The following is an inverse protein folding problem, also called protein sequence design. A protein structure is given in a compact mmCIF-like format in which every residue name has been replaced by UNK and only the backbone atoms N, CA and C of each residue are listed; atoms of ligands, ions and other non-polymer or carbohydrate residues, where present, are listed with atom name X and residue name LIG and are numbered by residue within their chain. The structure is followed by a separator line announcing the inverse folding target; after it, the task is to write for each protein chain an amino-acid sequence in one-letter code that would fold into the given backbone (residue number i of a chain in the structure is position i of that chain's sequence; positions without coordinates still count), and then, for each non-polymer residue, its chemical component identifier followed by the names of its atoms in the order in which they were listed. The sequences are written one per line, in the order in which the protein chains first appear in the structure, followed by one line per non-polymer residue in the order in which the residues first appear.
data_IF_909089519848
#
_entry.id   IF_909089519848
#
_cell.length_a   1.000
_cell.length_b   1.000
_cell.length_c   1.000
_cell.angle_alpha   90.00
_cell.angle_beta   90.00
_cell.angle_gamma   90.00
#
_symmetry.space_group_name_H-M   'P 1'
#
loop_
_entity.id
_entity.type
_entity.pdbx_description
1 polymer ?
#
# COMPACT_ATOMS: atom_id res chain seq x y z
N UNK A 1 -4.54 -15.24 17.10
CA UNK A 1 -3.54 -14.72 16.82
C UNK A 1 -4.58 -13.88 15.45
N UNK A 2 -4.91 -12.76 15.55
CA UNK A 2 -5.22 -12.09 14.21
C UNK A 2 -4.58 -12.18 13.00
N UNK A 3 -5.10 -13.22 11.78
CA UNK A 3 -3.74 -12.94 10.62
C UNK A 3 -3.76 -11.84 9.87
N UNK A 4 -2.73 -11.45 8.96
CA UNK A 4 -2.64 -10.42 8.37
C UNK A 4 -1.99 -11.15 6.89
N UNK A 5 -2.93 -9.95 5.94
CA UNK A 5 -2.38 -10.84 4.60
C UNK A 5 -1.52 -9.82 3.71
N UNK A 6 -0.91 -10.10 2.99
CA UNK A 6 0.29 -9.14 2.68
C UNK A 6 0.56 -9.53 1.21
N UNK A 7 -0.26 -8.73 0.15
CA UNK A 7 -0.74 -8.92 -1.20
C UNK A 7 1.14 -8.10 -2.05
N UNK A 8 1.26 -9.01 -2.74
CA UNK A 8 2.36 -8.42 -3.50
C UNK A 8 2.15 -8.40 -5.09
N UNK A 9 1.76 -7.02 -5.28
CA UNK A 9 1.55 -7.40 -6.99
C UNK A 9 3.19 -7.35 -7.70
N UNK A 10 3.06 -8.40 -8.55
CA UNK A 10 4.48 -8.74 -9.32
C UNK A 10 4.33 -8.36 -10.79
N UNK A 11 4.99 -7.38 -11.35
CA UNK A 11 4.96 -7.45 -12.87
C UNK A 11 6.90 -6.91 -13.70
N UNK A 12 7.96 -7.52 -13.94
CA UNK A 12 8.76 -7.24 -14.46
C UNK A 12 9.73 -6.84 -13.52
N UNK A 13 9.63 -7.31 -12.38
CA UNK A 13 10.87 -6.45 -11.05
C UNK A 13 11.80 -7.44 -11.02
N UNK A 14 13.12 -7.00 -10.79
CA UNK A 14 14.41 -7.70 -10.54
C UNK A 14 14.48 -7.89 -9.48
N UNK A 15 13.43 -7.01 -8.52
CA UNK A 15 13.63 -7.22 -6.77
C UNK A 15 12.77 -8.05 -6.44
N UNK A 16 12.13 -8.80 -6.48
CA UNK A 16 11.20 -9.34 -6.20
C UNK A 16 11.46 -10.41 -4.93
N UNK A 17 12.77 -11.16 -4.55
CA UNK A 17 13.55 -12.04 -4.42
C UNK A 17 13.37 -10.95 -3.32
N UNK A 18 13.96 -10.06 -3.19
CA UNK A 18 14.55 -8.93 -2.05
C UNK A 18 12.77 -9.03 -1.08
N UNK A 19 11.63 -8.33 -1.91
CA UNK A 19 10.15 -8.34 -1.19
C UNK A 19 9.99 -9.76 -0.42
N UNK A 20 9.79 -10.75 -1.13
CA UNK A 20 9.51 -11.55 -0.37
C UNK A 20 10.47 -12.56 0.65
N UNK A 21 11.70 -11.99 0.70
CA UNK A 21 12.80 -12.30 1.64
C UNK A 21 12.44 -11.38 3.15
N UNK A 22 12.00 -9.99 2.56
CA UNK A 22 11.78 -9.44 3.76
C UNK A 22 10.30 -9.86 4.35
N UNK A 23 9.62 -10.29 3.74
CA UNK A 23 8.32 -11.18 4.40
C UNK A 23 8.28 -11.83 4.79
N UNK A 24 8.94 -12.72 4.88
CA UNK A 24 9.47 -14.25 5.06
C UNK A 24 10.02 -14.22 6.55
N UNK A 25 10.43 -12.91 6.92
CA UNK A 25 11.69 -12.70 8.03
C UNK A 25 10.78 -11.69 8.57
N UNK A 26 9.80 -11.53 8.36
CA UNK A 26 8.95 -10.93 9.54
C UNK A 26 8.89 -11.47 11.02
N UNK A 27 8.71 -10.54 12.46
CA UNK A 27 8.89 -11.23 13.69
C UNK A 27 7.48 -11.52 13.46
N UNK A 28 6.27 -11.15 13.16
CA UNK A 28 4.99 -11.68 13.31
C UNK A 28 4.98 -13.26 12.39
N UNK A 29 4.42 -13.88 12.92
CA UNK A 29 4.25 -15.57 12.33
C UNK A 29 2.62 -15.69 12.01
N UNK A 30 1.93 -15.09 11.92
CA UNK A 30 0.63 -15.45 10.99
C UNK A 30 0.42 -14.28 10.19
N UNK A 31 1.30 -14.85 9.02
CA UNK A 31 1.40 -13.74 7.70
C UNK A 31 0.90 -14.51 6.51
N UNK A 32 0.08 -14.27 5.98
CA UNK A 32 0.13 -15.16 4.69
C UNK A 32 -0.03 -14.19 3.40
N UNK A 33 1.40 -14.51 2.34
CA UNK A 33 2.14 -13.77 1.80
C UNK A 33 0.96 -14.36 -0.01
N UNK A 34 0.70 -12.71 -0.86
CA UNK A 34 -0.12 -13.14 -1.40
C UNK A 34 0.09 -12.36 -2.39
N UNK A 35 1.60 -13.27 -3.71
CA UNK A 35 1.97 -12.52 -4.92
C UNK A 35 1.12 -12.73 -5.89
N UNK A 36 0.67 -11.77 -6.40
CA UNK A 36 -0.21 -12.12 -7.71
C UNK A 36 0.85 -11.15 -8.86
N UNK A 37 0.96 -11.91 -9.67
CA UNK A 37 1.55 -11.82 -11.02
C UNK A 37 0.81 -11.68 -12.29
N UNK A 38 0.89 -9.97 -12.64
CA UNK A 38 -0.24 -9.71 -13.35
C UNK A 38 0.23 -9.65 -14.96
N UNK A 39 0.57 -10.86 -15.32
CA UNK A 39 1.32 -11.08 -16.72
C UNK A 39 2.43 -11.11 -17.18
N UNK A 40 3.31 -10.66 -16.14
CA UNK A 40 5.20 -10.30 -16.18
C UNK A 40 5.41 -11.50 -17.45
N UNK A 41 6.71 -10.92 -17.70
CA UNK A 41 7.19 -11.72 -18.75
C UNK A 41 9.15 -11.72 -18.12
N UNK A 42 9.41 -11.03 -17.44
CA UNK A 42 10.31 -11.02 -17.10
C UNK A 42 10.64 -11.41 -15.49
N UNK A 43 11.73 -12.04 -14.58
CA UNK A 43 11.78 -12.05 -13.52
C UNK A 43 11.01 -13.05 -12.78
N UNK A 44 9.70 -13.43 -13.48
CA UNK A 44 9.21 -15.00 -12.86
C UNK A 44 9.97 -16.05 -11.93
N UNK A 45 10.93 -16.55 -13.07
CA UNK A 45 12.27 -17.38 -12.04
C UNK A 45 12.21 -17.19 -10.82
N UNK A 46 12.37 -15.62 -10.46
CA UNK A 46 12.98 -15.53 -9.36
C UNK A 46 11.64 -15.67 -7.77
N UNK A 47 10.84 -16.03 -8.16
CA UNK A 47 9.54 -16.64 -7.82
C UNK A 47 9.81 -17.79 -7.42
N UNK A 48 10.19 -18.95 -8.00
CA UNK A 48 10.26 -20.03 -7.65
C UNK A 48 10.61 -20.71 -6.76
N UNK A 49 11.49 -20.06 -6.03
CA UNK A 49 12.01 -20.85 -4.61
C UNK A 49 11.01 -20.67 -3.27
N UNK A 50 10.15 -19.44 -4.09
CA UNK A 50 9.32 -19.11 -2.57
C UNK A 50 8.53 -19.65 -3.12
N UNK A 51 7.48 -20.53 -3.87
CA UNK A 51 6.24 -21.46 -3.99
C UNK A 51 5.66 -21.62 -2.79
N UNK A 52 6.50 -22.72 -2.10
CA UNK A 52 6.06 -23.27 -1.06
C UNK A 52 6.01 -22.68 0.04
N UNK A 53 6.24 -21.24 0.16
CA UNK A 53 5.42 -20.32 1.29
C UNK A 53 4.61 -18.93 0.88
N UNK A 54 4.48 -18.96 -0.23
CA UNK A 54 3.10 -17.94 -0.59
C UNK A 54 1.95 -18.76 -1.40
N UNK A 55 1.33 -17.79 -1.48
CA UNK A 55 0.14 -17.60 -2.68
C UNK A 55 0.33 -17.48 -3.72
N UNK A 56 0.35 -17.98 -5.03
CA UNK A 56 0.63 -17.54 -6.16
C UNK A 56 -0.45 -17.38 -7.38
N UNK A 57 -0.98 -16.37 -7.98
CA UNK A 57 -1.72 -15.92 -8.69
C UNK A 57 -1.38 -15.58 -9.82
N UNK A 58 -1.35 -16.06 -10.99
CA UNK A 58 -0.68 -15.61 -12.30
C UNK A 58 -2.55 -14.82 -13.18
N UNK A 59 -2.39 -13.70 -13.74
CA UNK A 59 -3.65 -13.05 -14.30
C UNK A 59 -3.01 -12.60 -15.37
N UNK A 60 -3.92 -12.31 -16.47
CA UNK A 60 -3.23 -11.18 -17.46
C UNK A 60 -3.45 -9.64 -16.92
N UNK A 61 -2.38 -9.10 -18.05
CA UNK A 61 -1.83 -7.85 -17.39
C UNK A 61 -3.01 -6.61 -16.91
N UNK A 62 -3.16 -6.49 -16.21
CA UNK A 62 -4.71 -5.29 -16.09
C UNK A 62 -4.44 -4.15 -14.95
N UNK A 63 -2.87 -4.05 -14.42
CA UNK A 63 -2.24 -3.18 -14.08
C UNK A 63 -2.70 -3.64 -12.32
N UNK A 64 -1.69 -2.66 -11.39
CA UNK A 64 -0.97 -2.55 -9.85
C UNK A 64 -2.38 -2.85 -9.29
N UNK A 65 -3.77 -1.96 -8.96
CA UNK A 65 -5.35 -1.84 -8.86
C UNK A 65 -5.90 -3.46 -9.03
N UNK A 66 -5.64 -3.84 -10.33
CA UNK A 66 -6.24 -5.09 -10.68
C UNK A 66 -5.80 -6.28 -10.10
N UNK A 67 -4.09 -6.36 -9.90
CA UNK A 67 -3.31 -6.99 -8.84
C UNK A 67 -4.04 -7.17 -7.54
N UNK A 68 -3.68 -6.37 -7.21
CA UNK A 68 -4.17 -6.11 -5.62
C UNK A 68 -5.82 -6.41 -5.36
N UNK A 69 -6.53 -6.23 -6.09
CA UNK A 69 -8.07 -6.89 -5.83
C UNK A 69 -8.05 -8.20 -6.24
N UNK A 70 -7.34 -8.52 -7.25
CA UNK A 70 -7.28 -10.48 -7.10
C UNK A 70 -6.58 -10.74 -5.74
N UNK A 71 -6.03 -10.38 -5.39
CA UNK A 71 -5.22 -10.55 -3.83
C UNK A 71 -5.80 -10.27 -2.73
N UNK A 72 -6.53 -9.28 -2.84
CA UNK A 72 -7.89 -8.64 -1.81
C UNK A 72 -9.03 -9.69 -1.59
N UNK A 73 -9.56 -10.00 -2.82
CA UNK A 73 -10.28 -11.61 -3.11
C UNK A 73 -9.59 -12.89 -2.22
N UNK A 74 -8.08 -13.07 -2.73
CA UNK A 74 -8.11 -13.90 -1.80
C UNK A 74 -7.42 -13.76 -0.71
N UNK A 75 -7.32 -12.62 0.28
CA UNK A 75 -6.71 -12.54 1.50
C UNK A 75 -7.84 -13.51 2.61
N UNK A 76 -7.26 -13.88 3.65
CA UNK A 76 -8.13 -14.31 4.40
C UNK A 76 -7.83 -13.96 5.87
N UNK A 77 -6.84 -13.01 5.28
CA UNK A 77 -6.53 -12.16 7.27
C UNK A 77 -8.02 -11.12 7.18
N UNK A 78 -7.76 -10.62 8.83
CA UNK A 78 -8.31 -9.36 9.28
C UNK A 78 -7.87 -8.44 8.81
N UNK A 79 -6.16 -8.18 8.50
CA UNK A 79 -5.70 -7.22 8.51
C UNK A 79 -5.17 -7.04 6.67
N UNK A 80 -4.63 -6.39 5.67
CA UNK A 80 -4.53 -6.41 4.86
C UNK A 80 -3.04 -5.26 4.61
N UNK A 81 -2.14 -5.74 4.10
CA UNK A 81 -0.69 -4.91 3.39
C UNK A 81 -0.88 -4.59 1.97
N UNK A 82 -0.02 -4.18 1.28
CA UNK A 82 0.24 -4.67 0.49
C UNK A 82 2.02 -3.75 0.57
N UNK A 83 2.63 -4.92 -0.27
CA UNK A 83 5.09 -4.51 -0.69
C UNK A 83 4.15 -4.20 -2.25
N UNK A 84 5.39 -3.34 -2.24
CA UNK A 84 5.29 -3.24 -4.31
C UNK A 84 6.44 -4.62 -4.21
N UNK A 85 6.48 -5.00 -5.09
CA UNK A 85 7.50 -5.73 -5.31
C UNK A 85 9.01 -5.64 -5.76
N UNK A 86 9.44 -4.44 -5.74
CA UNK A 86 10.82 -3.57 -5.51
C UNK A 86 11.27 -2.67 -3.81
N UNK A 87 10.11 -2.80 -3.28
CA UNK A 87 10.29 -2.32 -2.02
C UNK A 87 11.08 -3.24 -0.59
N UNK A 88 11.06 -3.09 0.00
CA UNK A 88 11.46 -3.82 1.41
C UNK A 88 10.97 -3.63 3.13
N UNK A 89 10.36 -4.45 3.68
CA UNK A 89 9.96 -4.10 5.09
C UNK A 89 10.92 -4.88 5.93
N UNK A 90 11.15 -3.52 7.29
CA UNK A 90 12.13 -4.28 7.97
C UNK A 90 10.96 -5.19 8.95
N UNK A 91 11.86 -6.27 9.49
CA UNK A 91 11.44 -7.51 9.89
C UNK A 91 10.62 -7.29 11.49
N UNK A 92 10.35 -6.18 11.56
CA UNK A 92 9.29 -5.64 12.59
C UNK A 92 8.12 -4.78 12.25
N UNK A 93 7.44 -4.34 10.69
CA UNK A 93 6.46 -4.21 10.28
C UNK A 93 5.33 -4.65 10.72
N UNK A 94 5.34 -5.84 10.58
CA UNK A 94 3.87 -6.22 10.72
C UNK A 94 3.94 -6.33 12.12
N UNK A 95 4.26 -6.89 13.05
CA UNK A 95 4.23 -6.99 14.56
C UNK A 95 3.89 -5.58 15.36
N UNK A 96 4.78 -4.40 14.45
CA UNK A 96 4.23 -3.02 15.01
C UNK A 96 3.49 -2.73 15.21
N UNK A 97 3.01 -2.69 13.58
CA UNK A 97 2.09 -1.82 13.09
C UNK A 97 0.42 -2.45 13.24
N UNK A 98 0.44 -3.96 13.48
CA UNK A 98 -0.69 -4.81 14.13
C UNK A 98 -0.67 -4.24 15.39
N UNK A 99 -0.01 -4.39 16.40
CA UNK A 99 0.32 -3.97 17.83
C UNK A 99 -0.21 -2.75 17.99
N UNK A 100 -0.31 -2.03 17.15
CA UNK A 100 -0.57 -0.35 16.75
C UNK A 100 -2.21 -0.18 16.61
N UNK A 101 -2.88 -1.22 15.61
CA UNK A 101 -3.77 -1.31 15.01
C UNK A 101 -5.22 -2.27 16.10
N UNK A 102 -4.46 -2.91 17.06
CA UNK A 102 -5.07 -3.51 17.82
C UNK A 102 -5.44 -2.84 19.46
N UNK A 103 -4.39 -1.81 19.25
CA UNK A 103 -4.14 -1.53 20.67
C UNK A 103 -5.08 -0.01 20.82
N UNK A 104 -5.33 0.61 19.34
CA UNK A 104 -6.21 1.62 19.24
C UNK A 104 -7.33 1.64 18.48
N UNK A 105 -7.68 0.02 18.48
CA UNK A 105 -8.97 -0.70 17.81
C UNK A 105 -8.88 0.41 16.18
N UNK A 106 -7.82 0.77 15.19
CA UNK A 106 -7.79 1.20 14.63
C UNK A 106 -8.39 0.57 13.35
N UNK A 107 -8.99 1.24 11.79
CA UNK A 107 -9.40 0.41 10.83
C UNK A 107 -7.87 0.77 9.67
N UNK A 108 -7.88 1.74 9.67
CA UNK A 108 -6.41 1.97 9.04
C UNK A 108 -5.29 3.04 9.85
N UNK A 109 -4.01 2.53 9.34
CA UNK A 109 -3.19 3.26 10.11
C UNK A 109 -1.93 3.50 8.37
N UNK A 110 -1.31 4.26 8.47
CA UNK A 110 0.05 4.12 7.65
C UNK A 110 1.27 4.80 8.48
N UNK A 111 2.78 4.49 8.03
CA UNK A 111 3.84 4.90 8.65
C UNK A 111 4.76 5.89 7.86
N UNK A 112 6.07 6.03 8.95
CA UNK A 112 7.06 6.57 7.93
C UNK A 112 7.71 5.53 6.84
N UNK A 113 8.74 6.40 6.37
CA UNK A 113 9.46 5.07 5.19
C UNK A 113 11.08 6.24 4.97
N UNK A 114 11.92 4.80 4.81
CA UNK A 114 12.90 5.70 4.29
C UNK A 114 12.85 5.11 2.44
N UNK A 115 14.13 6.02 1.98
CA UNK A 115 14.19 5.51 0.68
C UNK A 115 15.94 4.63 0.36
N UNK A 116 15.46 4.03 -0.14
CA UNK A 116 16.90 3.21 -0.27
C UNK A 116 16.92 3.27 -2.06
N UNK A 117 18.43 3.08 -2.20
CA UNK A 117 18.66 2.85 -3.63
C UNK A 117 18.65 1.31 -4.63
N UNK A 118 19.52 1.21 -5.65
CA UNK A 118 19.25 -0.05 -6.07
C UNK A 118 20.04 -1.19 -5.43
N UNK A 119 21.04 -0.72 -4.37
CA UNK A 119 21.65 -1.51 -3.52
C UNK A 119 21.03 -2.19 -2.18
N UNK A 120 19.59 -1.24 -2.03
CA UNK A 120 19.23 -1.11 -0.87
C UNK A 120 19.75 -0.70 0.14
N UNK A 121 20.81 0.50 -0.14
CA UNK A 121 21.30 1.35 0.49
C UNK A 121 20.16 2.26 1.03
N UNK A 122 20.19 2.85 2.38
CA UNK A 122 19.40 4.25 2.93
C UNK A 122 20.02 5.11 2.22
N UNK A 123 18.85 6.14 2.05
CA UNK A 123 19.52 7.32 0.93
C UNK A 123 18.85 8.33 2.01
N UNK A 124 17.89 8.04 2.92
CA UNK A 124 16.93 9.66 3.43
C UNK A 124 17.33 9.47 4.96
N UNK A 125 16.48 10.52 5.19
CA UNK A 125 16.09 10.47 6.50
C UNK A 125 14.79 9.81 6.61
N UNK A 126 14.02 9.46 8.04
CA UNK A 126 12.57 8.93 8.14
C UNK A 126 11.52 10.08 7.34
N UNK A 127 11.08 9.70 6.33
CA UNK A 127 9.69 10.28 5.65
C UNK A 127 8.50 10.08 5.82
N UNK A 128 7.78 10.76 6.66
CA UNK A 128 6.24 10.56 6.70
C UNK A 128 5.41 12.34 7.41
N UNK A 129 4.29 12.02 7.09
CA UNK A 129 3.23 13.11 7.39
C UNK A 129 2.77 13.16 8.55
N UNK A 130 2.36 14.10 9.69
CA UNK A 130 1.41 13.66 10.82
C UNK A 130 0.50 15.01 10.54
N UNK A 131 -0.67 14.55 10.69
CA UNK A 131 -1.56 15.86 10.85
C UNK A 131 -2.59 15.73 12.26
N UNK A 132 -2.43 16.75 13.11
CA UNK A 132 -2.84 17.37 14.43
C UNK A 132 -4.38 16.80 14.55
N UNK A 133 -4.89 17.25 13.23
CA UNK A 133 -7.04 16.87 13.35
C UNK A 133 -7.50 15.84 12.53
N UNK A 134 -8.66 15.55 12.09
CA UNK A 134 -9.19 14.89 11.19
C UNK A 134 -9.37 15.95 9.78
N UNK A 135 -9.83 17.35 11.06
CA UNK A 135 -9.83 18.11 9.72
C UNK A 135 -8.96 18.67 8.92
N UNK A 136 -7.31 18.98 9.57
CA UNK A 136 -6.60 19.06 8.99
C UNK A 136 -6.15 17.50 7.87
N UNK A 137 -6.44 16.84 8.37
CA UNK A 137 -5.92 15.08 7.46
C UNK A 137 -6.89 15.21 6.11
N UNK A 138 -8.10 15.80 6.37
CA UNK A 138 -9.06 15.92 5.20
C UNK A 138 -9.14 17.13 4.30
N UNK A 139 -8.71 18.10 4.78
CA UNK A 139 -8.28 19.53 3.72
C UNK A 139 -6.61 19.17 3.48
N UNK A 140 -5.73 18.60 3.94
CA UNK A 140 -4.73 18.11 3.10
C UNK A 140 -4.62 17.22 1.98
N UNK A 141 -5.21 15.92 2.40
CA UNK A 141 -5.85 14.82 1.10
C UNK A 141 -6.82 15.36 0.50
N UNK A 142 -7.36 16.13 0.26
CA UNK A 142 -7.94 17.19 -0.86
C UNK A 142 -7.21 17.45 -1.76
N UNK A 143 -5.79 18.21 -1.42
CA UNK A 143 -5.13 19.10 -2.37
C UNK A 143 -3.90 17.83 -3.01
N UNK A 144 -4.16 16.69 -2.37
CA UNK A 144 -3.02 15.48 -3.58
C UNK A 144 -2.64 14.30 -1.83
N UNK A 145 -2.43 13.43 -2.46
CA UNK A 145 -1.78 12.35 -1.85
C UNK A 145 -0.61 12.41 -0.99
N UNK A 146 -0.97 12.05 0.17
CA UNK A 146 0.69 11.92 1.21
C UNK A 146 1.12 10.96 1.77
N UNK A 147 0.12 9.68 1.75
CA UNK A 147 0.40 8.58 1.92
C UNK A 147 0.74 7.47 0.87
N UNK A 148 2.09 6.92 1.20
CA UNK A 148 2.56 5.88 0.23
C UNK A 148 1.87 4.31 0.85
N UNK A 149 1.60 3.85 -0.27
CA UNK A 149 0.64 2.56 -0.31
C UNK A 149 0.99 1.74 0.62
N UNK A 150 2.45 0.97 0.29
CA UNK A 150 3.26 0.25 0.83
C UNK A 150 3.31 0.17 2.56
N UNK A 151 2.94 1.56 3.31
CA UNK A 151 2.95 1.69 4.26
C UNK A 151 1.86 0.90 5.09
N UNK A 152 1.08 1.39 4.74
CA UNK A 152 -0.85 1.04 5.13
C UNK A 152 -1.05 -0.44 5.82
N UNK A 153 -1.48 -0.17 6.84
CA UNK A 153 -2.49 -1.21 7.86
C UNK A 153 -3.94 -1.11 7.53
N UNK A 154 -4.79 -1.73 6.82
CA UNK A 154 -6.07 -1.78 7.02
C UNK A 154 -6.79 -3.05 7.14
N UNK A 155 -7.90 -2.56 8.03
CA UNK A 155 -8.89 -3.57 8.29
C UNK A 155 -9.40 -4.14 7.21
N UNK A 156 -9.15 -5.40 7.20
CA UNK A 156 -10.06 -5.88 5.78
C UNK A 156 -11.51 -5.62 6.01
N UNK A 157 -12.29 -5.48 6.66
CA UNK A 157 -14.08 -4.80 6.71
C UNK A 157 -13.85 -3.86 6.09
N UNK A 158 -13.13 -2.86 6.23
CA UNK A 158 -13.07 -1.66 5.73
C UNK A 158 -13.67 -1.47 3.88
N UNK A 159 -12.93 -2.55 3.03
CA UNK A 159 -13.37 -2.66 1.71
C UNK A 159 -14.93 -3.17 1.52
N UNK A 160 -15.41 -3.78 2.84
CA UNK A 160 -17.17 -4.30 2.61
C UNK A 160 -17.67 -2.69 2.16
N UNK A 161 -17.09 -2.27 2.89
CA UNK A 161 -17.92 -0.43 3.11
C UNK A 161 -17.40 0.48 1.93
N UNK A 162 -15.86 0.72 1.35
CA UNK A 162 -15.99 1.64 0.68
C UNK A 162 -15.35 0.74 -0.74
N UNK A 163 -15.57 -0.31 -0.84
CA UNK A 163 -15.53 -1.37 -2.35
C UNK A 163 -13.59 -1.57 -2.49
N UNK A 164 -13.23 -1.83 -3.59
CA UNK A 164 -11.98 -2.31 -4.01
C UNK A 164 -11.41 -1.25 -5.03
N UNK A 165 -10.20 -1.67 -4.93
CA UNK A 165 -9.52 -0.93 -5.54
C UNK A 165 -9.98 -0.22 -7.42
N UNK A 166 -10.14 1.04 -7.60
CA UNK A 166 -10.19 1.36 -9.02
C UNK A 166 -9.56 0.82 -9.96
N UNK A 167 -9.41 -0.19 -10.73
CA UNK A 167 -8.65 -0.25 -12.14
C UNK A 167 -8.75 0.76 -12.80
N UNK A 168 -9.59 1.49 -13.58
CA UNK A 168 -9.03 2.79 -14.38
C UNK A 168 -8.38 4.01 -13.84
N UNK A 169 -7.81 3.49 -13.06
CA UNK A 169 -6.65 4.54 -12.29
C UNK A 169 -5.06 3.83 -12.27
N UNK A 170 -4.24 3.76 -13.30
CA UNK A 170 -3.23 3.19 -13.72
C UNK A 170 -1.81 3.33 -12.25
N UNK A 171 -1.81 4.42 -12.09
CA UNK A 171 -1.43 4.82 -10.74
C UNK A 171 -1.65 6.09 -9.52
N UNK A 172 -2.81 6.14 -9.80
CA UNK A 172 -3.30 6.67 -8.44
C UNK A 172 -4.83 6.23 -7.78
N UNK A 173 -4.67 4.68 -7.76
CA UNK A 173 -5.81 3.70 -7.17
C UNK A 173 -5.76 3.45 -5.43
N UNK A 174 -4.40 3.80 -5.12
CA UNK A 174 -4.51 4.64 -4.03
C UNK A 174 -4.95 5.51 -3.63
N UNK A 175 -4.92 6.68 -3.90
CA UNK A 175 -5.28 8.35 -3.79
C UNK A 175 -6.74 8.17 -3.88
N UNK A 176 -7.32 7.34 -4.75
CA UNK A 176 -8.80 7.57 -4.36
C UNK A 176 -9.19 6.57 -3.19
N UNK A 177 -8.73 5.45 -3.71
CA UNK A 177 -8.61 4.67 -1.99
C UNK A 177 -9.04 5.23 -0.54
N UNK A 178 -7.58 6.01 -0.52
CA UNK A 178 -7.52 6.74 0.72
C UNK A 178 -8.56 7.96 0.52
N UNK A 179 -9.06 8.31 0.00
CA UNK A 179 -9.97 9.60 -0.17
C UNK A 179 -11.66 8.62 0.21
N UNK A 180 -11.88 7.55 -0.05
CA UNK A 180 -13.03 6.96 -0.13
C UNK A 180 -12.50 6.30 1.28
N UNK A 181 -12.12 5.92 1.94
CA UNK A 181 -11.83 5.84 3.58
C UNK A 181 -11.67 6.48 4.33
N UNK A 182 -10.92 7.81 4.28
CA UNK A 182 -10.86 9.03 5.09
C UNK A 182 -12.48 9.65 5.66
N UNK A 183 -13.55 9.41 4.50
CA UNK A 183 -14.39 10.16 4.71
C UNK A 183 -15.57 9.24 5.47
N UNK A 184 -15.14 8.19 5.97
CA UNK A 184 -15.65 7.04 6.82
C UNK A 184 -15.09 6.60 8.01
N UNK A 185 -13.94 6.14 7.97
CA UNK A 185 -13.11 6.29 8.97
C UNK A 185 -11.98 7.09 9.44
N UNK A 186 -11.77 7.06 10.66
CA UNK A 186 -10.41 8.03 11.13
C UNK A 186 -8.98 7.15 10.32
N UNK A 187 -8.07 7.78 9.88
CA UNK A 187 -6.79 7.20 9.35
C UNK A 187 -5.84 7.77 10.49
N UNK A 188 -4.95 6.32 10.76
CA UNK A 188 -3.99 6.68 11.73
C UNK A 188 -2.39 7.03 11.70
N UNK A 189 -1.83 7.82 12.54
CA UNK A 189 -0.67 7.51 11.78
C UNK A 189 0.72 7.23 13.09
N UNK A 190 1.39 6.74 12.52
CA UNK A 190 2.25 5.65 13.19
C UNK A 190 4.07 6.39 12.96
N UNK A 191 4.36 7.15 14.02
CA UNK A 191 5.83 7.69 13.79
C UNK A 191 6.80 6.49 13.84
N UNK A 192 6.86 5.68 13.23
CA UNK A 192 7.81 4.57 12.75
C UNK A 192 8.09 4.32 11.14
N UNK A 193 9.63 4.28 10.82
CA UNK A 193 9.99 4.28 9.57
C UNK A 193 9.68 2.36 9.32
N UNK A 194 8.42 2.12 8.67
CA UNK A 194 7.92 0.52 8.72
C UNK A 194 8.02 0.04 7.13
N UNK A 195 8.86 0.81 5.88
CA UNK A 195 9.24 0.32 5.05
C UNK A 195 10.34 1.14 4.28
N UNK A 196 10.61 0.45 3.51
CA UNK A 196 12.25 1.24 2.92
C UNK A 196 11.69 1.23 1.25
N UNK A 197 11.18 2.13 0.45
CA UNK A 197 11.18 2.34 -0.46
C UNK A 197 11.94 2.44 -1.47
N UNK A 198 12.15 1.96 -2.73
CA UNK A 198 12.96 2.01 -3.16
C UNK A 198 13.13 3.15 -4.39
N UNK A 199 14.57 3.57 -4.73
CA UNK A 199 14.66 4.44 -5.19
C UNK A 199 14.88 3.89 -7.02
N UNK A 200 14.44 3.78 -8.44
CA UNK A 200 15.43 3.44 -9.66
C UNK A 200 14.18 3.85 -11.01
N UNK A 201 14.82 3.87 -11.68
CA UNK A 201 14.77 4.52 -12.76
C UNK A 201 13.48 3.83 -13.61
N UNK A 202 13.26 2.47 -13.35
CA UNK A 202 12.32 1.84 -13.97
C UNK A 202 10.90 2.03 -13.04
N UNK A 203 10.92 2.60 -11.99
CA UNK A 203 9.91 3.31 -10.97
C UNK A 203 8.67 3.24 -11.66
N UNK A 204 7.28 3.06 -11.66
CA UNK A 204 6.18 3.78 -12.09
C UNK A 204 5.89 5.30 -11.93
N UNK A 205 6.44 6.12 -10.62
CA UNK A 205 6.31 7.31 -10.37
C UNK A 205 7.69 8.29 -11.16
N UNK A 206 8.25 7.58 -11.87
CA UNK A 206 9.74 8.55 -11.89
C UNK A 206 9.20 8.52 -13.75
N UNK A 207 9.11 7.55 -14.44
CA UNK A 207 8.42 6.75 -15.72
C UNK A 207 7.14 7.52 -16.48
N UNK A 208 5.98 7.22 -15.22
CA UNK A 208 4.89 8.12 -15.70
C UNK A 208 4.57 9.51 -14.94
N UNK A 209 5.34 10.34 -14.80
CA UNK A 209 4.77 11.49 -13.70
C UNK A 209 4.17 12.50 -14.30
N UNK A 210 4.12 12.56 -15.66
CA UNK A 210 2.97 13.47 -16.36
C UNK A 210 1.50 13.14 -16.24
N UNK A 211 1.76 11.66 -16.84
CA UNK A 211 0.23 10.99 -16.50
C UNK A 211 -0.04 10.69 -15.36
N UNK A 212 0.63 10.36 -13.58
CA UNK A 212 0.08 10.85 -12.59
C UNK A 212 -0.44 12.11 -12.40
N UNK A 213 0.42 12.93 -13.16
CA UNK A 213 -0.48 14.47 -13.00
C UNK A 213 -1.51 14.75 -13.35
N UNK A 214 -2.29 14.23 -14.77
CA UNK A 214 -3.29 13.87 -15.04
C UNK A 214 -4.50 13.59 -14.15
N UNK A 215 -3.91 12.34 -13.60
CA UNK A 215 -4.62 11.56 -12.97
C UNK A 215 -4.58 11.67 -11.54
N UNK A 216 -4.53 11.84 -10.92
CA UNK A 216 -4.16 12.87 -9.30
C UNK A 216 -5.59 14.45 -9.53
N UNK A 217 -5.46 15.50 -10.69
CA UNK A 217 -6.57 16.21 -11.03
C UNK A 217 -7.61 15.57 -11.46
N UNK A 218 -7.64 14.38 -11.91
CA UNK A 218 -9.01 13.57 -12.11
C UNK A 218 -9.38 13.32 -10.72
N UNK A 219 -8.49 12.36 -10.34
CA UNK A 219 -9.21 12.03 -8.99
C UNK A 219 -9.53 13.18 -8.24
N UNK A 220 -8.96 14.37 -7.87
CA UNK A 220 -9.44 15.71 -6.90
C UNK A 220 -10.78 15.82 -7.36
N UNK A 221 -10.74 16.36 -9.13
CA UNK A 221 -12.16 16.28 -9.43
C UNK A 221 -13.32 15.48 -9.30
N UNK A 222 -13.30 14.15 -8.83
CA UNK A 222 -13.63 13.39 -9.03
C UNK A 222 -14.44 13.34 -7.06
N UNK A 223 -13.84 13.23 -6.36
CA UNK A 223 -14.00 13.76 -5.18
C UNK A 223 -14.18 15.03 -4.59
N UNK A 224 -14.54 16.08 -5.19
CA UNK A 224 -14.25 17.27 -4.77
C UNK A 224 -15.91 17.54 -3.70
N UNK A 225 -16.73 17.31 -4.22
CA UNK A 225 -18.01 17.62 -3.69
C UNK A 225 -17.94 16.92 -2.55
N UNK A 226 -17.82 15.43 -2.35
CA UNK A 226 -17.74 14.66 -0.98
C UNK A 226 -16.86 14.90 0.03
N UNK A 227 -15.87 15.15 -0.31
CA UNK A 227 -14.92 16.00 -0.01
C UNK A 227 -15.29 17.34 1.08
N UNK A 228 -15.63 17.72 0.50
CA UNK A 228 -16.18 19.68 1.07
C UNK A 228 -17.54 19.11 2.05
N UNK A 229 -17.89 18.06 1.94
CA UNK A 229 -19.11 18.06 2.65
C UNK A 229 -18.44 17.18 3.96
N UNK A 230 -17.78 16.45 4.19
CA UNK A 230 -16.65 15.91 4.87
C UNK A 230 -15.85 16.70 5.52
N UNK A 231 -15.30 17.31 5.37
CA UNK A 231 -14.54 19.11 5.73
C UNK A 231 -15.42 19.81 6.53
N UNK A 232 -16.62 20.22 5.73
CA UNK A 232 -18.03 20.84 7.04
C UNK A 232 -18.42 20.06 7.96
N UNK A 233 -18.37 18.87 7.71
CA UNK A 233 -19.13 18.25 8.80
C UNK A 233 -18.15 17.84 10.27
N UNK A 234 -16.91 18.20 9.69
CA UNK A 234 -15.61 18.41 10.88
C UNK A 234 -15.83 19.94 11.66
N UNK A 235 -16.21 21.03 10.97
CA UNK A 235 -16.01 22.31 11.64
C UNK A 235 -17.04 22.57 12.55
#
# INVERSE_FOLDING_TARGET
MCKVSVIVPFYNCAYIDQALDSLLKQTYSNVEIIVVNDGATEHSDRISPYLHRIIYIEKENGGTASALNVGLRRASGEYVCWLSSDDVYPTNKIEDQLTFMIKENAFFSYTNYHLINKKGTVTSRSIGVFYESRLQMLQEMSKGNFINGCTVMIKKEVFDRVGTFNETLLYTHDYDMWLRIIKQFPINYIDNPLLYYRVHEKMGTMRYARTIRKEVKRVIASHKSTMQQAIAKEK
#
